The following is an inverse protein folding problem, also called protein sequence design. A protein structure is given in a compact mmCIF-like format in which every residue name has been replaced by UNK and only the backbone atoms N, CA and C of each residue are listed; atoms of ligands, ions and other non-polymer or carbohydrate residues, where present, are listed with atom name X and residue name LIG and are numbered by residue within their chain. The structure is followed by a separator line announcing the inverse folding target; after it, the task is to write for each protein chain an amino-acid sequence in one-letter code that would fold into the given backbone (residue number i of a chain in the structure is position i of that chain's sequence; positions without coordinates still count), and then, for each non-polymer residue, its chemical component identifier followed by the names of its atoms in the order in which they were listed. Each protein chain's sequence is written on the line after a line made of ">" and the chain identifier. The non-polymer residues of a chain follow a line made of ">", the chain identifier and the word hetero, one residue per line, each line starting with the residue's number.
data_IF_686863826650
#
_entry.id   IF_686863826650
#
_cell.length_a   1.000
_cell.length_b   1.000
_cell.length_c   1.000
_cell.angle_alpha   90.00
_cell.angle_beta   90.00
_cell.angle_gamma   90.00
#
_symmetry.space_group_name_H-M   'P 1'
#
loop_
_entity.id
_entity.type
_entity.pdbx_description
1 polymer ?
#
# COMPACT_ATOMS: atom_id res chain seq x y z
N UNK A 1 -0.61 -22.46 10.46
CA UNK A 1 -1.76 -22.64 11.02
C UNK A 1 -2.68 -21.15 12.02
N UNK A 2 -1.92 -20.97 12.75
CA UNK A 2 -2.27 -20.35 13.61
C UNK A 2 -3.04 -18.86 13.19
N UNK A 3 -1.91 -18.28 12.20
CA UNK A 3 -2.62 -16.69 11.37
C UNK A 3 -3.71 -16.50 10.68
N UNK A 4 -4.68 -17.80 10.86
CA UNK A 4 -6.34 -17.70 10.34
C UNK A 4 -6.61 -17.67 11.44
N UNK A 5 -6.39 -17.71 12.63
CA UNK A 5 -7.51 -17.78 13.60
C UNK A 5 -7.61 -16.48 13.99
N UNK A 6 -6.34 -15.42 13.45
CA UNK A 6 -6.50 -13.85 13.93
C UNK A 6 -7.77 -13.63 14.00
N UNK A 7 -8.41 -13.09 15.03
CA UNK A 7 -9.70 -11.91 15.18
C UNK A 7 -9.15 -10.55 15.03
N UNK A 8 -9.84 -9.54 14.06
CA UNK A 8 -9.39 -8.30 14.16
C UNK A 8 -10.80 -7.61 14.58
N UNK A 9 -11.66 -7.19 15.93
CA UNK A 9 -12.74 -6.95 15.98
C UNK A 9 -13.19 -5.60 15.75
N UNK A 10 -12.45 -5.02 14.65
CA UNK A 10 -13.07 -3.23 14.68
C UNK A 10 -13.87 -3.35 14.24
N UNK A 11 -14.89 -1.94 14.53
CA UNK A 11 -16.30 -1.78 13.79
C UNK A 11 -16.17 -1.66 12.43
N UNK A 12 -17.16 -1.73 11.77
CA UNK A 12 -17.02 -1.53 10.13
C UNK A 12 -17.17 -0.09 9.76
N UNK A 13 -17.13 0.72 8.53
CA UNK A 13 -17.17 1.74 8.59
C UNK A 13 -18.33 1.73 7.18
N UNK A 14 -19.62 1.53 7.43
CA UNK A 14 -20.25 1.08 5.60
C UNK A 14 -20.59 2.56 5.06
N UNK A 15 -20.91 3.91 6.08
CA UNK A 15 -21.01 5.23 5.61
C UNK A 15 -19.91 5.27 4.79
N UNK A 16 -18.88 4.90 5.38
CA UNK A 16 -17.58 5.84 4.35
C UNK A 16 -17.15 4.70 3.30
N UNK A 17 -17.86 3.78 3.77
CA UNK A 17 -17.50 2.74 2.57
C UNK A 17 -18.51 3.01 1.12
N UNK A 18 -19.62 3.35 1.34
CA UNK A 18 -20.43 4.11 0.93
C UNK A 18 -20.12 4.92 -0.10
N UNK A 19 -19.41 6.37 0.46
CA UNK A 19 -18.82 7.47 0.52
C UNK A 19 -17.54 7.08 -0.90
N UNK A 20 -16.83 6.13 -0.47
CA UNK A 20 -15.80 5.43 -1.15
C UNK A 20 -16.78 5.03 -2.70
N UNK A 21 -17.49 4.10 -2.68
CA UNK A 21 -18.06 3.96 -3.58
C UNK A 21 -18.74 4.83 -4.78
N UNK A 22 -19.10 5.82 -4.48
CA UNK A 22 -19.26 7.31 -4.92
C UNK A 22 -18.19 7.46 -5.74
N UNK A 23 -17.04 8.06 -4.61
CA UNK A 23 -15.67 8.71 -5.32
C UNK A 23 -15.09 8.10 -6.44
N UNK A 24 -15.50 6.60 -6.31
CA UNK A 24 -14.82 5.55 -7.05
C UNK A 24 -15.53 6.02 -8.94
N UNK A 25 -16.87 5.51 -8.28
CA UNK A 25 -17.88 5.45 -9.89
C UNK A 25 -17.95 7.31 -10.55
N UNK A 26 -17.94 8.46 -9.07
CA UNK A 26 -17.74 9.28 -10.08
C UNK A 26 -16.10 9.56 -11.11
N UNK A 27 -15.28 8.59 -10.73
CA UNK A 27 -14.13 8.61 -11.50
C UNK A 27 -13.93 7.69 -12.60
N UNK A 28 -15.31 7.04 -12.85
CA UNK A 28 -15.31 6.16 -13.98
C UNK A 28 -14.44 4.70 -13.81
N UNK A 29 -13.82 4.24 -12.29
CA UNK A 29 -13.57 3.46 -11.78
C UNK A 29 -14.92 2.05 -11.25
N UNK A 30 -14.89 1.24 -12.15
CA UNK A 30 -16.23 0.44 -11.28
C UNK A 30 -15.80 -0.28 -10.35
N UNK A 31 -16.83 -0.26 -9.17
CA UNK A 31 -16.53 -0.82 -7.86
C UNK A 31 -17.93 -1.09 -7.51
N UNK A 32 -17.82 -2.45 -6.49
CA UNK A 32 -19.01 -2.64 -5.35
C UNK A 32 -18.63 -3.17 -3.74
N UNK A 33 -19.60 -2.94 -2.82
CA UNK A 33 -19.55 -3.01 -1.92
C UNK A 33 -19.67 -4.51 -1.32
N UNK A 34 -18.76 -4.85 -0.49
CA UNK A 34 -19.13 -6.69 -0.31
C UNK A 34 -19.53 -6.19 1.48
N UNK A 35 -20.70 -6.67 2.18
CA UNK A 35 -21.07 -6.69 3.10
C UNK A 35 -20.62 -8.30 3.99
N UNK A 36 -19.84 -9.23 3.19
CA UNK A 36 -19.27 -10.50 3.56
C UNK A 36 -18.42 -10.90 3.92
N UNK A 37 -17.58 -10.15 3.34
CA UNK A 37 -15.97 -10.30 2.97
C UNK A 37 -15.13 -9.93 4.43
N UNK A 38 -14.77 -11.03 5.08
CA UNK A 38 -14.01 -10.46 6.49
C UNK A 38 -12.31 -9.58 5.69
N UNK A 39 -11.97 -9.00 7.51
CA UNK A 39 -10.67 -8.54 6.90
C UNK A 39 -9.36 -9.42 6.51
N UNK A 40 -8.60 -9.08 5.40
CA UNK A 40 -7.62 -10.26 4.93
C UNK A 40 -6.34 -10.06 5.78
N UNK A 41 -4.91 -10.31 5.74
CA UNK A 41 -4.05 -10.13 6.51
C UNK A 41 -3.33 -8.62 6.31
N UNK A 42 -3.70 -8.50 4.87
CA UNK A 42 -3.55 -6.58 4.85
C UNK A 42 -3.74 -6.28 5.36
N UNK A 43 -4.84 -5.68 5.96
CA UNK A 43 -5.86 -5.37 6.73
C UNK A 43 -5.24 -5.45 8.01
N UNK A 44 -5.71 -6.79 8.88
CA UNK A 44 -5.57 -6.87 10.29
C UNK A 44 -4.58 -6.98 10.51
N UNK A 45 -3.30 -6.68 9.68
CA UNK A 45 -1.65 -7.70 10.48
C UNK A 45 -0.71 -6.09 11.10
N UNK A 46 -1.19 -5.15 10.08
CA UNK A 46 -0.59 -3.59 10.65
C UNK A 46 -1.63 -3.13 11.31
N UNK A 47 -3.22 -3.40 11.51
CA UNK A 47 -3.85 -2.77 12.37
C UNK A 47 -3.84 -3.32 13.82
N UNK A 48 -3.66 -4.68 13.85
CA UNK A 48 -3.32 -5.36 15.27
C UNK A 48 -2.43 -4.50 15.77
N UNK A 49 -1.04 -4.23 15.30
CA UNK A 49 -0.04 -3.56 16.07
C UNK A 49 0.00 -1.87 16.08
N UNK A 50 -1.09 -0.82 14.92
CA UNK A 50 -0.95 0.01 15.14
C UNK A 50 -1.84 0.47 16.07
N UNK A 51 -3.26 -0.38 16.28
CA UNK A 51 -4.21 0.30 17.12
C UNK A 51 -4.80 -1.58 17.93
N UNK A 52 -4.05 -1.94 18.91
CA UNK A 52 -4.50 -3.07 19.19
C UNK A 52 -5.95 -3.30 19.90
N UNK A 53 -6.51 -2.23 20.71
CA UNK A 53 -7.79 -2.55 21.13
C UNK A 53 -8.90 -2.14 19.84
N UNK A 54 -8.67 -2.39 18.99
CA UNK A 54 -9.63 -2.12 17.95
C UNK A 54 -10.87 -1.75 17.85
N UNK A 55 -10.91 -0.27 18.19
CA UNK A 55 -11.77 0.83 18.33
C UNK A 55 -12.08 2.13 16.82
N UNK A 56 -10.66 1.84 16.17
CA UNK A 56 -11.30 2.38 14.83
C UNK A 56 -12.24 2.01 13.81
N UNK A 57 -13.00 2.44 13.62
CA UNK A 57 -13.85 1.63 12.74
C UNK A 57 -13.45 1.58 11.17
N UNK A 58 -13.08 0.31 10.53
CA UNK A 58 -12.59 0.12 9.58
C UNK A 58 -13.24 -0.43 8.36
N UNK A 59 -12.84 -0.31 6.92
CA UNK A 59 -13.37 -0.95 5.67
C UNK A 59 -12.01 -1.44 4.79
N UNK A 60 -11.81 -2.11 4.13
CA UNK A 60 -10.77 -2.28 3.16
C UNK A 60 -11.55 -2.31 1.82
N UNK A 61 -10.33 -1.56 0.82
CA UNK A 61 -10.23 -1.39 -0.61
C UNK A 61 -9.56 -2.59 -1.30
N UNK A 62 -10.13 -3.95 -1.72
CA UNK A 62 -9.38 -4.78 -2.94
C UNK A 62 -8.30 -3.81 -3.81
N UNK A 63 -7.52 -4.64 -3.97
CA UNK A 63 -7.00 -4.27 -5.07
C UNK A 63 -7.40 -4.24 -6.70
N UNK A 64 -7.06 -3.63 -7.42
CA UNK A 64 -7.60 -4.01 -8.96
C UNK A 64 -6.77 -5.15 -9.68
N UNK A 65 -7.63 -6.07 -10.30
CA UNK A 65 -7.12 -7.36 -11.46
C UNK A 65 -6.19 -6.49 -12.10
N UNK A 66 -4.84 -7.17 -12.43
CA UNK A 66 -3.93 -7.18 -13.20
C UNK A 66 -3.00 -5.97 -12.60
N UNK A 67 -3.05 -5.39 -11.45
CA UNK A 67 -1.90 -4.52 -10.91
C UNK A 67 -1.35 -3.39 -11.50
N UNK A 68 -2.73 -2.79 -12.36
CA UNK A 68 -1.66 -1.81 -13.12
C UNK A 68 -1.05 -0.72 -12.11
N UNK A 69 -0.07 0.28 -12.19
CA UNK A 69 -0.03 1.39 -11.49
C UNK A 69 -0.60 2.55 -11.79
N UNK A 70 -0.97 2.25 -13.46
CA UNK A 70 -1.94 3.67 -13.42
C UNK A 70 -3.26 3.82 -12.70
N UNK A 71 -3.74 3.04 -12.87
CA UNK A 71 -5.66 2.40 -12.35
C UNK A 71 -5.13 2.27 -10.62
N UNK A 72 -4.11 1.95 -10.18
CA UNK A 72 -3.97 2.07 -8.56
C UNK A 72 -3.63 3.83 -8.17
N UNK A 73 -3.14 4.60 -9.03
CA UNK A 73 -2.75 5.83 -8.43
C UNK A 73 -4.46 6.73 -9.07
N UNK A 74 -4.89 6.50 -9.68
CA UNK A 74 -6.39 6.83 -10.00
C UNK A 74 -7.45 6.70 -9.07
N UNK A 75 -7.18 5.36 -8.89
CA UNK A 75 -7.68 5.40 -7.49
C UNK A 75 -7.70 5.82 -6.57
N UNK A 76 -6.17 6.13 -6.01
CA UNK A 76 -5.96 6.97 -5.09
C UNK A 76 -6.36 8.54 -4.96
N UNK A 77 -6.16 8.76 -6.53
CA UNK A 77 -6.64 10.02 -6.76
C UNK A 77 -8.45 10.26 -6.51
N UNK A 78 -8.50 9.37 -6.82
CA UNK A 78 -10.48 9.16 -6.42
C UNK A 78 -10.49 9.23 -4.97
N UNK A 79 -10.16 8.84 -3.94
CA UNK A 79 -10.14 8.54 -2.71
C UNK A 79 -9.44 9.54 -1.80
N UNK A 80 -8.39 10.70 -2.58
CA UNK A 80 -7.96 12.02 -1.80
C UNK A 80 -9.19 12.70 -1.13
N UNK A 81 -10.24 12.80 -1.51
CA UNK A 81 -10.85 13.89 -0.49
C UNK A 81 -11.46 13.32 0.74
N UNK A 82 -11.51 11.74 0.55
CA UNK A 82 -11.50 11.33 2.26
C UNK A 82 -10.60 11.69 3.48
N UNK A 83 -9.39 12.03 2.84
CA UNK A 83 -8.55 12.63 3.99
C UNK A 83 -8.93 13.85 4.44
N UNK A 84 -9.70 14.95 3.86
CA UNK A 84 -10.18 16.17 4.22
C UNK A 84 -11.90 15.50 5.02
N UNK A 85 -11.92 14.20 5.08
CA UNK A 85 -13.33 14.04 5.62
C UNK A 85 -12.37 13.13 7.06
N UNK A 86 -11.51 13.07 7.69
CA UNK A 86 -10.67 12.60 8.73
C UNK A 86 -10.42 11.17 8.28
N UNK A 87 -10.48 10.50 6.82
CA UNK A 87 -10.15 8.92 6.74
C UNK A 87 -8.62 8.99 6.42
N UNK A 88 -7.98 8.07 7.26
CA UNK A 88 -6.54 7.57 6.73
C UNK A 88 -6.49 6.51 5.81
N UNK A 89 -5.81 6.92 4.89
CA UNK A 89 -5.58 5.91 3.62
C UNK A 89 -4.23 5.34 3.99
N UNK A 90 -4.28 4.15 4.52
CA UNK A 90 -3.44 2.77 4.78
C UNK A 90 -3.04 2.06 3.75
N UNK A 91 -2.00 2.34 2.37
CA UNK A 91 -1.62 1.38 1.31
C UNK A 91 -0.73 0.14 2.23
N UNK A 92 -1.36 -0.88 3.08
CA UNK A 92 -0.43 -1.66 3.58
C UNK A 92 -0.21 -3.04 2.13
N UNK A 93 1.22 -3.11 2.01
CA UNK A 93 1.96 -3.89 1.60
C UNK A 93 3.60 -4.05 1.95
N UNK A 94 4.56 -3.99 1.28
CA UNK A 94 6.10 -4.09 1.38
C UNK A 94 6.78 -3.73 0.65
N UNK A 95 8.07 -3.12 0.23
CA UNK A 95 9.20 -2.43 -0.32
C UNK A 95 9.82 -3.85 -1.04
N UNK A 96 9.64 -4.83 -0.29
CA UNK A 96 10.02 -6.14 -0.62
C UNK A 96 9.25 -7.10 -0.54
N UNK A 97 8.84 -8.07 -1.72
CA UNK A 97 8.08 -8.98 -1.54
C UNK A 97 8.20 -10.33 -2.51
N UNK A 98 9.21 -11.08 -2.07
CA UNK A 98 9.71 -12.20 -2.82
C UNK A 98 10.22 -12.92 -1.86
N UNK A 99 9.01 -14.27 -1.58
CA UNK A 99 8.47 -15.33 -0.67
C UNK A 99 9.68 -16.35 -0.97
N UNK A 100 10.15 -16.16 -1.88
CA UNK A 100 11.17 -17.70 -2.25
C UNK A 100 12.93 -16.81 -2.07
N UNK A 101 13.19 -15.81 -1.61
CA UNK A 101 14.41 -14.89 -1.58
C UNK A 101 14.32 -14.38 -0.21
N UNK A 102 14.91 -14.53 0.64
CA UNK A 102 14.89 -14.08 1.92
C UNK A 102 16.48 -14.29 2.38
N UNK A 103 16.91 -13.63 3.80
CA UNK A 103 18.19 -13.85 4.45
C UNK A 103 18.92 -13.57 3.50
N UNK A 104 20.63 -13.05 3.34
CA UNK A 104 21.50 -12.79 3.32
C UNK A 104 21.80 -12.42 1.53
N UNK A 105 20.63 -13.53 1.03
CA UNK A 105 20.46 -13.64 -0.50
C UNK A 105 19.60 -12.01 -1.34
N UNK A 106 18.82 -11.75 -0.34
CA UNK A 106 18.22 -10.88 -0.30
C UNK A 106 18.55 -9.33 -0.41
N UNK A 107 19.74 -9.44 0.33
CA UNK A 107 20.20 -8.14 0.84
C UNK A 107 20.07 -7.04 -0.43
N UNK A 108 21.42 -7.99 -1.36
CA UNK A 108 21.66 -6.41 -2.42
C UNK A 108 20.29 -5.93 -3.44
N UNK A 109 19.85 -7.39 -3.41
CA UNK A 109 18.39 -6.64 -4.40
C UNK A 109 17.54 -5.78 -3.78
N UNK A 110 17.21 -5.88 -2.41
CA UNK A 110 16.41 -5.04 -1.41
C UNK A 110 17.05 -3.62 -1.29
N UNK A 111 18.23 -3.77 -0.67
CA UNK A 111 18.94 -2.21 -1.16
C UNK A 111 18.84 -1.35 -1.79
N UNK A 112 18.89 -2.24 -3.13
CA UNK A 112 18.75 -1.23 -4.44
C UNK A 112 17.81 -0.67 -5.25
N UNK A 113 16.39 -1.83 -5.21
CA UNK A 113 14.89 -1.59 -5.01
C UNK A 113 14.82 -0.75 -3.65
N UNK A 114 15.15 -0.66 -2.62
CA UNK A 114 14.48 0.39 -1.60
C UNK A 114 15.35 1.53 -2.02
N UNK A 115 16.70 1.68 -2.11
CA UNK A 115 17.61 2.95 -2.46
C UNK A 115 16.49 3.76 -3.39
N UNK A 116 16.44 2.56 -4.56
CA UNK A 116 15.57 3.36 -5.84
C UNK A 116 14.66 4.11 -5.46
N UNK A 117 13.74 3.53 -4.65
CA UNK A 117 12.33 3.98 -3.77
C UNK A 117 12.09 5.40 -3.49
N UNK A 118 13.40 5.39 -2.38
CA UNK A 118 13.69 6.37 -1.68
C UNK A 118 14.02 7.70 -2.34
N UNK A 119 14.52 7.24 -3.83
CA UNK A 119 15.10 8.75 -4.39
C UNK A 119 13.75 9.03 -4.99
N UNK A 120 13.02 8.12 -5.52
CA UNK A 120 11.58 8.26 -6.60
C UNK A 120 10.67 8.93 -5.79
N UNK A 121 10.70 8.26 -4.48
CA UNK A 121 9.72 9.16 -3.77
C UNK A 121 9.93 10.45 -3.03
N UNK A 122 11.41 11.02 -3.43
CA UNK A 122 11.70 11.91 -3.13
C UNK A 122 11.92 13.13 -3.82
N UNK A 123 11.62 13.19 -5.29
CA UNK A 123 11.70 13.74 -6.65
C UNK A 123 10.32 14.59 -6.69
N UNK A 124 10.40 15.16 -7.83
CA UNK A 124 9.14 16.25 -7.70
C UNK A 124 7.67 15.35 -8.28
N UNK A 125 6.50 15.63 -8.27
CA UNK A 125 5.21 14.89 -8.24
C UNK A 125 5.38 14.08 -9.61
N UNK A 126 5.45 14.86 -10.40
CA UNK A 126 5.66 14.01 -11.95
C UNK A 126 6.12 13.38 -12.05
N UNK A 127 7.66 13.86 -11.76
CA UNK A 127 8.82 12.75 -12.10
C UNK A 127 8.53 11.18 -11.24
N UNK A 128 7.88 11.73 -9.99
CA UNK A 128 7.89 10.77 -9.21
C UNK A 128 6.84 9.76 -9.48
N UNK A 129 6.08 10.06 -10.46
CA UNK A 129 4.69 9.39 -11.01
C UNK A 129 5.05 8.45 -11.87
N UNK A 130 5.91 9.29 -12.90
CA UNK A 130 6.35 8.68 -13.63
C UNK A 130 7.30 7.00 -13.74
N UNK A 131 7.85 7.68 -13.15
CA UNK A 131 8.84 6.84 -12.70
C UNK A 131 8.63 5.52 -11.60
N UNK A 132 7.24 5.67 -10.72
CA UNK A 132 6.54 4.43 -10.27
C UNK A 132 5.70 4.13 -11.37
N UNK A 133 5.43 4.65 -12.39
CA UNK A 133 4.29 3.86 -13.13
C UNK A 133 5.55 2.97 -14.02
N UNK A 134 6.35 3.04 -14.27
CA UNK A 134 8.08 2.37 -14.76
C UNK A 134 8.39 1.22 -14.04
N UNK A 135 7.93 1.31 -12.73
CA UNK A 135 8.70 0.73 -11.85
C UNK A 135 9.59 -0.63 -12.08
N UNK A 136 9.06 -1.11 -12.90
CA UNK A 136 9.75 -2.63 -13.47
C UNK A 136 11.31 -1.88 -13.77
N UNK A 137 11.34 -0.73 -14.39
CA UNK A 137 12.54 -0.33 -14.97
C UNK A 137 13.92 -0.41 -13.80
N UNK A 138 13.58 -0.15 -12.30
CA UNK A 138 13.76 -0.13 -11.22
C UNK A 138 14.87 -1.29 -11.20
N UNK A 139 16.27 -0.86 -10.16
CA UNK A 139 17.14 -1.81 -9.65
C UNK A 139 16.66 -3.28 -9.31
N UNK A 140 16.85 -4.52 -9.52
CA UNK A 140 15.92 -5.99 -9.23
C UNK A 140 14.47 -5.80 -9.29
N UNK A 141 13.34 -5.09 -9.39
CA UNK A 141 12.19 -4.98 -9.52
C UNK A 141 11.81 -6.00 -9.55
N UNK A 142 11.54 -6.84 -10.42
CA UNK A 142 11.12 -8.68 -10.60
C UNK A 142 11.89 -9.06 -9.57
N UNK A 143 12.93 -9.17 -8.93
CA UNK A 143 13.48 -9.81 -8.12
C UNK A 143 12.79 -9.55 -7.10
N UNK A 144 12.76 -8.04 -6.68
CA UNK A 144 12.13 -8.32 -5.23
C UNK A 144 10.25 -8.26 -5.21
N UNK A 145 9.65 -7.76 -6.66
CA UNK A 145 8.27 -8.40 -6.78
C UNK A 145 8.27 -9.28 -8.02
N UNK A 146 8.08 -10.64 -7.55
CA UNK A 146 8.00 -11.25 -8.54
C UNK A 146 6.56 -11.40 -9.07
N UNK A 147 5.84 -10.69 -7.85
CA UNK A 147 4.28 -10.21 -8.43
C UNK A 147 4.23 -8.75 -7.36
N UNK A 148 3.25 -7.61 -8.33
CA UNK A 148 3.12 -6.74 -7.70
C UNK A 148 2.23 -6.01 -6.67
N UNK A 149 1.42 -7.02 -6.59
CA UNK A 149 0.36 -7.28 -5.15
C UNK A 149 0.93 -6.63 -3.81
N UNK A 150 2.21 -6.60 -3.54
CA UNK A 150 2.43 -5.69 -1.93
C UNK A 150 3.15 -4.30 -2.95
N UNK A 151 3.72 -4.02 -3.56
CA UNK A 151 4.26 -2.30 -4.35
C UNK A 151 3.04 -2.28 -4.26
N UNK A 152 1.72 -1.94 -5.39
CA UNK A 152 0.21 -1.51 -5.70
C UNK A 152 -0.31 -0.80 -4.82
N UNK A 153 -0.08 -1.25 -3.23
CA UNK A 153 -0.72 -0.24 -2.06
C UNK A 153 -0.24 0.84 -1.95
N UNK A 154 0.75 1.21 -2.21
CA UNK A 154 1.90 2.61 -2.22
C UNK A 154 1.34 2.93 -3.21
N UNK A 155 1.53 2.90 -4.79
CA UNK A 155 0.37 3.63 -5.63
C UNK A 155 -0.79 4.11 -5.24
N UNK A 156 -1.79 3.68 -4.55
CA UNK A 156 -3.34 3.90 -4.25
C UNK A 156 -2.58 4.81 -2.82
N UNK A 157 -1.96 4.62 -2.04
CA UNK A 157 -2.12 5.59 -1.13
C UNK A 157 -0.88 7.46 -1.53
N UNK A 158 -0.09 7.09 -2.60
CA UNK A 158 0.44 8.16 -3.03
C UNK A 158 -0.38 8.87 -3.91
N UNK A 159 -1.16 8.09 -4.36
CA UNK A 159 -2.60 8.53 -5.26
C UNK A 159 -3.30 9.58 -5.10
N UNK A 160 -3.77 9.36 -3.14
CA UNK A 160 -4.57 10.19 -2.28
C UNK A 160 -3.64 11.21 -1.90
N UNK A 161 -2.36 11.32 -2.11
CA UNK A 161 -1.60 12.26 -1.48
C UNK A 161 -0.22 13.16 -2.66
N UNK A 162 -0.99 13.20 -3.95
CA UNK A 162 0.09 13.38 -4.85
C UNK A 162 1.21 14.27 -5.25
N UNK A 163 0.46 15.53 -4.56
CA UNK A 163 1.33 16.64 -4.56
C UNK A 163 2.25 16.78 -3.05
N UNK A 164 2.03 15.67 -2.13
CA UNK A 164 2.82 16.06 -0.97
C UNK A 164 3.77 15.08 -0.91
N UNK A 165 4.60 15.81 0.11
CA UNK A 165 6.19 15.30 -0.37
C UNK A 165 6.14 13.73 0.95
N UNK A 166 6.87 12.85 0.30
CA UNK A 166 6.80 11.79 1.06
C UNK A 166 8.33 11.83 2.09
N UNK A 167 7.80 11.39 3.48
CA UNK A 167 8.62 11.31 4.39
C UNK A 167 8.85 10.21 4.95
N UNK A 168 9.81 9.26 4.88
CA UNK A 168 10.23 7.82 5.60
C UNK A 168 10.08 7.37 6.58
N UNK A 169 9.39 6.99 7.30
CA UNK A 169 8.89 6.84 8.90
C UNK A 169 9.60 5.64 9.56
N UNK A 170 9.98 4.32 8.41
CA UNK A 170 10.45 3.41 8.88
C UNK A 170 11.28 3.24 8.19
N UNK A 171 12.73 2.37 8.66
CA UNK A 171 13.77 1.74 7.55
C UNK A 171 14.16 0.48 8.43
N UNK A 172 14.42 -0.71 7.76
CA UNK A 172 14.78 -1.53 8.14
C UNK A 172 16.00 -2.24 7.35
N UNK A 173 16.98 -2.57 7.62
CA UNK A 173 17.93 -3.06 6.76
C UNK A 173 18.45 -4.65 7.17
N UNK A 174 17.75 -5.31 8.23
CA UNK A 174 17.78 -6.67 8.77
C UNK A 174 16.53 -7.86 8.93
N UNK A 175 15.41 -6.79 7.87
CA UNK A 175 14.35 -7.48 8.25
C UNK A 175 14.49 -9.49 7.43
N UNK A 176 13.96 -10.22 8.19
CA UNK A 176 14.08 -11.38 7.95
C UNK A 176 15.45 -11.90 7.82
N UNK A 177 16.48 -11.35 8.09
CA UNK A 177 17.49 -12.01 8.30
C UNK A 177 18.16 -10.95 7.10
N UNK A 178 18.17 -10.10 6.55
CA UNK A 178 18.82 -9.50 5.10
C UNK A 178 18.20 -8.60 4.38
N UNK A 179 16.61 -8.70 4.35
CA UNK A 179 15.46 -7.66 3.50
C UNK A 179 15.62 -6.15 4.00
N UNK A 180 16.06 -5.53 2.82
CA UNK A 180 16.17 -4.27 3.64
C UNK A 180 14.16 -3.53 3.06
N UNK A 181 13.70 -2.95 3.74
CA UNK A 181 12.21 -2.54 3.88
C UNK A 181 12.09 -1.01 3.97
N UNK A 182 11.15 -0.11 3.45
CA UNK A 182 11.00 0.79 4.17
C UNK A 182 9.21 1.23 4.54
N UNK A 183 8.78 2.21 5.04
CA UNK A 183 7.26 2.49 4.83
C UNK A 183 7.60 4.08 4.90
N UNK A 184 6.48 4.81 4.43
CA UNK A 184 6.24 6.28 4.06
C UNK A 184 4.87 6.66 4.66
N UNK A 185 4.98 7.90 4.44
CA UNK A 185 3.98 8.96 5.47
C UNK A 185 4.07 10.09 4.54
N UNK A 186 2.43 10.52 4.07
CA UNK A 186 2.06 11.47 3.33
C UNK A 186 1.43 12.66 3.55
N UNK A 187 1.68 13.60 4.03
CA UNK A 187 1.20 14.21 5.04
C UNK A 187 1.39 14.90 6.21
#
# INVERSE_FOLDING_TARGET
>A
KETYSITYPAPGAPEIAQRTLELLEAAGLPARMDMKQGFDHGTFAPLYVMYPDAQIPVYQVSLRKGYSPEEHFAMGRALAPLRDEGVLILGSGLSYHNLRMFGPAAKVPSEAFDAWLGETLAAAPEQRTEALIDWESAPYARICHAQEDHLVPLFAALGAAEGEVATRVYHDVGLMGGVTASSYRFG
#
